data_IF_823516895960
#
_entry.id   IF_823516895960
#
_cell.length_a   1.000
_cell.length_b   1.000
_cell.length_c   1.000
_cell.angle_alpha   90.00
_cell.angle_beta   90.00
_cell.angle_gamma   90.00
#
_symmetry.space_group_name_H-M   'P 1'
#
loop_
_entity.id
_entity.type
_entity.pdbx_description
1 polymer ?
#
# COMPACT_ATOMS: atom_id res chain seq x y z
N UNK A 1 -2.56 -4.01 -26.23
CA UNK A 1 -2.00 -3.98 -24.87
C UNK A 1 -2.08 -5.65 -24.28
N UNK A 2 -0.88 -6.13 -23.13
CA UNK A 2 -1.17 -7.20 -23.03
C UNK A 2 -1.41 -7.13 -21.00
N UNK A 3 -1.38 -8.60 -20.48
CA UNK A 3 -1.46 -8.25 -18.96
C UNK A 3 -0.55 -8.02 -18.61
N UNK A 4 -0.48 -7.50 -17.09
CA UNK A 4 0.83 -7.55 -16.85
C UNK A 4 0.59 -8.35 -15.09
N UNK A 5 1.71 -9.11 -15.01
CA UNK A 5 1.89 -9.96 -13.51
C UNK A 5 3.13 -9.07 -12.91
N UNK A 6 2.33 -8.79 -11.49
CA UNK A 6 3.44 -7.59 -10.67
C UNK A 6 3.93 -9.31 -9.62
N UNK A 7 4.74 -9.60 -9.48
CA UNK A 7 5.56 -10.17 -8.30
C UNK A 7 6.43 -9.68 -7.40
N UNK A 8 6.00 -8.98 -6.68
CA UNK A 8 6.59 -7.81 -5.71
C UNK A 8 7.06 -8.66 -4.66
N UNK A 9 8.70 -8.93 -4.29
CA UNK A 9 9.22 -9.36 -3.29
C UNK A 9 9.50 -8.27 -2.17
N UNK A 10 9.15 -8.36 -0.91
CA UNK A 10 9.26 -7.17 0.31
C UNK A 10 10.63 -7.11 0.52
N UNK A 11 11.67 -7.91 0.09
CA UNK A 11 13.29 -7.58 0.19
C UNK A 11 13.42 -6.59 -0.79
N UNK A 12 12.74 -6.57 -2.17
CA UNK A 12 13.44 -5.59 -2.61
C UNK A 12 13.44 -4.05 -2.07
N UNK A 13 12.93 -3.55 -1.09
CA UNK A 13 13.44 -2.83 -0.29
C UNK A 13 14.32 -2.49 0.54
N UNK A 14 14.64 -1.70 1.18
CA UNK A 14 15.73 -1.40 2.15
C UNK A 14 15.39 -2.06 2.98
N UNK A 15 16.24 -3.15 3.67
CA UNK A 15 16.06 -3.46 5.55
C UNK A 15 15.91 -2.90 6.21
N UNK A 16 15.66 -1.35 6.66
CA UNK A 16 15.41 -0.19 7.32
C UNK A 16 13.86 -0.41 7.02
N UNK A 17 12.94 -0.61 6.01
CA UNK A 17 11.71 -0.32 5.82
C UNK A 17 11.16 -1.83 6.49
N UNK A 18 11.81 -2.71 5.25
CA UNK A 18 11.14 -4.28 5.63
C UNK A 18 12.58 -5.29 6.24
N UNK A 19 12.45 -4.77 7.67
CA UNK A 19 13.48 -6.09 8.33
C UNK A 19 12.73 -7.24 8.50
N UNK A 20 11.62 -7.48 8.07
CA UNK A 20 11.06 -9.07 8.75
C UNK A 20 11.14 -9.88 7.33
N UNK A 21 12.20 -10.05 6.97
CA UNK A 21 12.17 -11.08 5.59
C UNK A 21 13.79 -11.80 5.96
N UNK A 22 13.46 -12.63 4.96
CA UNK A 22 14.29 -14.25 5.10
C UNK A 22 15.89 -13.80 4.65
N UNK A 23 16.06 -12.50 3.23
CA UNK A 23 17.28 -12.01 3.08
C UNK A 23 17.21 -10.78 2.94
N UNK A 24 17.57 -9.73 3.96
CA UNK A 24 17.77 -8.28 3.68
C UNK A 24 18.91 -8.37 3.15
N UNK A 25 19.14 -7.07 2.31
CA UNK A 25 19.90 -6.72 1.41
C UNK A 25 19.92 -5.13 1.36
N UNK A 26 20.99 -5.11 2.19
CA UNK A 26 21.56 -3.01 2.34
C UNK A 26 21.43 -2.24 1.07
N UNK A 27 20.89 -1.21 0.43
CA UNK A 27 20.58 -0.36 -0.47
C UNK A 27 19.45 -0.78 -1.41
N UNK A 28 18.23 -1.37 -1.00
CA UNK A 28 17.19 -1.69 -1.06
C UNK A 28 16.49 -0.10 -1.81
N UNK A 29 15.41 -0.40 -2.55
CA UNK A 29 14.38 0.96 -2.73
C UNK A 29 14.17 1.24 -1.42
N UNK A 30 14.18 2.81 -1.51
CA UNK A 30 13.06 3.84 -0.93
C UNK A 30 11.67 3.22 -0.91
N UNK A 31 10.96 3.86 0.54
CA UNK A 31 9.57 3.47 0.07
C UNK A 31 8.81 4.41 -0.94
N UNK A 32 9.57 5.66 -1.10
CA UNK A 32 8.63 6.60 -2.09
C UNK A 32 9.16 6.06 -3.42
N UNK A 33 10.14 5.25 -3.80
CA UNK A 33 10.32 4.45 -5.43
C UNK A 33 9.38 2.85 -5.52
N UNK A 34 8.90 2.01 -3.93
CA UNK A 34 8.57 1.33 -4.33
C UNK A 34 6.81 1.58 -4.62
N UNK A 35 6.26 2.83 -3.68
CA UNK A 35 5.25 3.12 -4.19
C UNK A 35 5.10 3.89 -5.60
N UNK A 36 6.12 4.35 -6.17
CA UNK A 36 5.74 5.09 -7.20
C UNK A 36 5.45 4.14 -8.41
N UNK A 37 6.34 2.76 -8.28
CA UNK A 37 6.56 1.41 -9.41
C UNK A 37 5.26 1.18 -8.99
N UNK A 38 4.89 1.04 -8.14
CA UNK A 38 3.06 0.74 -7.72
C UNK A 38 2.17 1.64 -8.50
N UNK A 39 2.14 2.93 -8.32
CA UNK A 39 1.48 4.17 -9.08
C UNK A 39 1.45 3.45 -10.42
N UNK A 40 2.88 3.94 -11.13
CA UNK A 40 2.95 3.60 -12.75
C UNK A 40 2.10 2.50 -13.08
N UNK A 41 2.60 1.23 -12.10
CA UNK A 41 1.96 -0.20 -12.95
C UNK A 41 0.22 0.23 -12.93
N UNK A 42 -0.51 0.96 -11.69
CA UNK A 42 -1.72 1.00 -11.71
C UNK A 42 -2.17 1.65 -12.45
N UNK A 43 -1.52 2.92 -13.26
CA UNK A 43 -1.94 3.76 -13.97
C UNK A 43 -1.77 3.59 -15.36
N UNK A 44 -1.35 2.16 -15.82
CA UNK A 44 -1.01 1.22 -16.89
C UNK A 44 -2.76 0.81 -17.53
N UNK A 45 -3.32 0.42 -15.91
CA UNK A 45 -4.92 -0.45 -16.43
C UNK A 45 -4.80 -1.79 -16.57
N UNK A 46 -3.68 -2.31 -16.80
CA UNK A 46 -3.14 -3.85 -16.99
C UNK A 46 -2.44 -4.79 -16.31
N UNK A 47 -3.06 -3.89 -14.61
CA UNK A 47 -2.62 -5.80 -13.73
C UNK A 47 -3.68 -5.64 -13.68
N UNK A 48 -3.08 -7.29 -13.77
CA UNK A 48 -4.24 -8.46 -13.98
C UNK A 48 -3.42 -9.47 -13.01
N UNK A 49 -2.53 -9.41 -12.29
CA UNK A 49 -2.28 -10.52 -10.91
C UNK A 49 -1.14 -9.72 -10.07
N UNK A 50 -1.20 -10.18 -9.25
CA UNK A 50 -0.05 -9.44 -7.97
C UNK A 50 -0.05 -10.88 -6.98
N UNK A 51 1.25 -10.86 -7.04
CA UNK A 51 2.11 -11.90 -5.77
C UNK A 51 3.05 -11.19 -5.06
N UNK A 52 2.52 -10.58 -3.82
CA UNK A 52 3.32 -10.60 -1.92
C UNK A 52 3.75 -11.59 -1.60
N UNK A 53 5.55 -11.60 -1.60
CA UNK A 53 6.26 -12.52 -1.12
C UNK A 53 6.95 -12.12 -0.07
N UNK A 54 7.66 -13.01 0.49
CA UNK A 54 9.22 -13.06 1.73
C UNK A 54 8.50 -12.21 2.81
N UNK A 55 7.50 -11.95 3.40
CA UNK A 55 6.88 -10.99 4.69
C UNK A 55 7.06 -12.45 5.28
N UNK A 56 7.95 -12.00 6.40
CA UNK A 56 8.64 -13.26 7.76
C UNK A 56 8.30 -12.49 8.81
N UNK A 57 6.85 -13.03 9.75
CA UNK A 57 7.17 -11.69 10.90
C UNK A 57 8.00 -12.39 12.07
N UNK A 58 8.49 -13.84 11.99
CA UNK A 58 8.74 -14.02 12.98
C UNK A 58 10.84 -13.94 12.75
N UNK A 59 11.03 -13.33 11.75
CA UNK A 59 12.08 -13.03 11.78
C UNK A 59 12.87 -11.14 12.41
N UNK A 60 11.59 -10.58 12.62
CA UNK A 60 11.40 -9.31 13.19
C UNK A 60 12.44 -9.32 14.56
N UNK A 61 12.87 -8.47 14.64
CA UNK A 61 13.46 -8.21 15.93
C UNK A 61 12.50 -7.55 17.13
N UNK A 62 11.58 -7.31 16.89
CA UNK A 62 10.59 -6.47 17.57
C UNK A 62 8.75 -6.99 16.95
N UNK A 63 7.61 -6.57 18.02
CA UNK A 63 6.78 -6.28 16.95
C UNK A 63 6.49 -5.42 16.28
N UNK A 64 6.53 -4.47 16.29
CA UNK A 64 7.24 -2.94 15.63
C UNK A 64 7.47 -3.23 14.41
N UNK A 65 8.78 -3.56 14.20
CA UNK A 65 9.27 -4.29 12.81
C UNK A 65 8.69 -5.29 11.95
N UNK A 66 7.97 -6.05 12.78
CA UNK A 66 6.81 -7.00 12.32
C UNK A 66 5.80 -6.54 11.92
N UNK A 67 5.31 -5.17 12.24
CA UNK A 67 4.70 -4.60 11.94
C UNK A 67 4.35 -3.49 10.49
N UNK A 68 5.86 -3.06 10.85
CA UNK A 68 6.62 -2.01 9.84
C UNK A 68 6.09 -3.10 8.59
N UNK A 69 7.02 -3.94 8.14
CA UNK A 69 6.96 -4.83 7.33
C UNK A 69 5.65 -4.97 6.92
N UNK A 70 4.82 -5.36 7.54
CA UNK A 70 3.62 -6.01 7.21
C UNK A 70 2.48 -4.46 6.49
N UNK A 71 2.63 -3.50 7.27
CA UNK A 71 2.14 -2.25 6.71
C UNK A 71 2.65 -1.62 5.32
N UNK A 72 3.98 -1.93 4.97
CA UNK A 72 4.84 -1.54 4.04
C UNK A 72 4.21 -2.59 3.00
N UNK A 73 3.86 -3.45 3.55
CA UNK A 73 3.41 -4.85 2.08
C UNK A 73 2.02 -4.68 2.05
N UNK A 74 0.65 -4.06 2.82
CA UNK A 74 -0.23 -3.52 2.34
C UNK A 74 -0.36 -2.33 1.26
N UNK A 75 0.80 -1.29 2.19
CA UNK A 75 0.89 -0.06 0.66
C UNK A 75 1.33 -0.56 -0.40
N UNK A 76 1.53 -1.48 -0.68
CA UNK A 76 1.94 -2.04 -1.89
C UNK A 76 0.98 -2.22 -2.56
N UNK A 77 0.11 -3.48 -1.99
CA UNK A 77 -0.68 -3.58 -2.36
C UNK A 77 -1.87 -2.31 -2.93
N UNK A 78 -2.05 -1.72 -1.94
CA UNK A 78 -3.27 -0.61 -2.05
C UNK A 78 -3.00 0.10 -3.20
N UNK A 79 -1.28 0.69 -2.79
CA UNK A 79 -0.94 1.65 -4.10
C UNK A 79 -1.40 0.96 -5.56
N UNK A 80 -0.77 -0.56 -5.86
CA UNK A 80 -1.10 -1.09 -6.94
C UNK A 80 -2.81 -1.11 -7.46
N UNK A 81 -3.60 -0.98 -7.02
CA UNK A 81 -4.87 -1.03 -7.04
C UNK A 81 -5.46 0.41 -6.62
N UNK A 82 -5.13 1.48 -6.77
CA UNK A 82 -5.57 2.88 -7.05
C UNK A 82 -5.40 3.77 -6.13
N UNK A 83 -4.80 3.24 -4.79
CA UNK A 83 -4.72 4.29 -3.72
C UNK A 83 -3.46 4.67 -3.95
N UNK A 84 -3.84 6.27 -3.77
CA UNK A 84 -2.85 7.33 -4.49
C UNK A 84 -2.21 8.66 -2.92
N UNK A 85 -1.37 8.75 -3.75
CA UNK A 85 -0.39 9.76 -2.54
C UNK A 85 -1.13 11.37 -2.39
N UNK A 86 -1.49 11.58 -3.40
CA UNK A 86 -2.26 12.85 -3.52
C UNK A 86 -4.21 12.77 -3.32
N UNK A 87 -4.67 11.76 -3.02
CA UNK A 87 -5.32 11.64 -2.69
C UNK A 87 -6.65 11.60 -3.87
N UNK A 88 -7.83 11.96 -3.61
CA UNK A 88 -8.94 11.86 -5.14
C UNK A 88 -8.77 10.41 -5.45
N UNK A 89 -8.76 9.52 -4.75
CA UNK A 89 -9.50 7.73 -5.50
C UNK A 89 -11.05 7.80 -5.14
N UNK A 90 -11.20 8.36 -4.15
CA UNK A 90 -12.98 8.79 -3.88
C UNK A 90 -13.52 9.97 -4.94
N UNK A 91 -14.71 9.39 -5.53
CA UNK A 91 -14.99 10.86 -6.10
C UNK A 91 -15.61 11.89 -4.74
N UNK A 92 -15.38 13.38 -4.98
CA UNK A 92 -16.12 14.07 -3.99
C UNK A 92 -17.38 14.79 -4.18
N UNK A 93 -18.36 14.53 -4.59
CA UNK A 93 -19.36 15.33 -5.54
C UNK A 93 -19.80 16.46 -5.00
N UNK A 94 -19.70 16.73 -3.79
CA UNK A 94 -20.24 17.82 -2.98
C UNK A 94 -18.93 18.43 -1.67
N UNK A 95 -19.13 19.29 -1.57
CA UNK A 95 -18.71 19.81 -0.42
C UNK A 95 -19.69 20.44 0.49
N UNK A 96 -20.05 19.94 2.28
CA UNK A 96 -20.62 20.07 2.53
C UNK A 96 -21.01 21.64 3.11
N UNK A 97 -22.36 21.65 3.33
CA UNK A 97 -23.02 23.05 3.90
C UNK A 97 -22.74 23.41 5.28
N UNK A 98 -23.07 24.72 5.72
CA UNK A 98 -23.05 24.92 6.98
C UNK A 98 -24.34 24.13 7.53
N UNK A 99 -25.39 24.08 7.04
CA UNK A 99 -26.37 23.63 7.51
C UNK A 99 -26.89 21.94 7.60
N UNK A 100 -25.34 21.02 6.24
CA UNK A 100 -25.34 19.59 6.10
C UNK A 100 -25.16 19.10 7.60
N UNK A 101 -26.05 17.85 7.93
CA UNK A 101 -25.65 17.34 8.81
C UNK A 101 -24.51 16.63 8.88
N UNK A 102 -23.68 16.41 10.13
CA UNK A 102 -22.20 16.03 10.17
C UNK A 102 -22.18 14.52 9.97
N UNK A 103 -21.06 14.10 8.85
CA UNK A 103 -21.19 12.45 8.02
C UNK A 103 -20.64 11.82 9.48
N UNK A 104 -20.87 11.96 10.03
CA UNK A 104 -20.70 11.37 11.49
C UNK A 104 -21.83 11.01 12.32
N UNK A 105 -22.80 11.66 12.08
CA UNK A 105 -24.07 11.41 12.29
C UNK A 105 -25.01 10.13 11.50
N UNK A 106 -23.98 9.85 10.18
CA UNK A 106 -25.11 9.01 9.70
C UNK A 106 -24.49 7.42 9.54
N UNK A 107 -23.67 7.22 10.26
CA UNK A 107 -23.11 6.00 10.64
C UNK A 107 -23.68 5.37 11.55
N UNK A 108 -24.32 5.94 12.77
CA UNK A 108 -25.12 5.84 14.05
C UNK A 108 -26.41 5.04 13.41
N UNK A 109 -26.72 5.82 12.47
CA UNK A 109 -28.49 4.99 11.96
C UNK A 109 -28.45 3.90 11.05
N UNK A 110 -27.52 3.15 10.73
CA UNK A 110 -27.56 1.98 10.28
C UNK A 110 -27.05 0.87 11.05
N UNK A 111 -27.11 1.20 12.33
CA UNK A 111 -26.91 -0.51 13.48
C UNK A 111 -27.78 -1.01 13.55
#
# INVERSE_FOLDING_TARGET
QRPIHLSFDIDAFDPTLAPATGTPVAGGLTYREGMYITEEIHNTGLLSALDLVEVNPQLAASEEEAKATASLAVDVIASSFGQTREGGHIVYDQLPTPSSPDESEREERVR
#
